data_IF_910762895516
#
_entry.id   IF_910762895516
#
_cell.length_a   1.000
_cell.length_b   1.000
_cell.length_c   1.000
_cell.angle_alpha   90.00
_cell.angle_beta   90.00
_cell.angle_gamma   90.00
#
_symmetry.space_group_name_H-M   'P 1'
#
loop_
_entity.id
_entity.type
_entity.pdbx_description
1 polymer ?
#
# COMPACT_ATOMS: atom_id res chain seq x y z
N UNK A 1 16.73 21.21 3.22
CA UNK A 1 15.98 20.50 1.64
C UNK A 1 15.33 22.16 0.86
N UNK A 2 15.73 22.46 0.13
CA UNK A 2 15.48 23.66 -0.57
C UNK A 2 13.72 23.23 -1.24
N UNK A 3 12.51 23.52 -1.29
CA UNK A 3 11.35 23.44 -1.94
C UNK A 3 11.51 23.44 -3.55
N UNK A 4 12.28 23.99 -3.86
CA UNK A 4 12.96 24.05 -5.46
C UNK A 4 13.58 22.47 -6.06
N UNK A 5 14.90 21.55 -4.76
CA UNK A 5 14.66 20.81 -5.58
C UNK A 5 14.37 19.43 -4.86
N UNK A 6 13.03 19.93 -4.31
CA UNK A 6 12.20 18.88 -3.85
C UNK A 6 11.17 18.69 -5.28
N UNK A 7 10.67 19.74 -5.41
CA UNK A 7 10.18 19.87 -6.63
C UNK A 7 10.50 18.97 -8.12
N UNK A 8 12.20 19.45 -7.95
CA UNK A 8 12.66 19.08 -9.37
C UNK A 8 12.91 17.56 -9.16
N UNK A 9 12.98 16.83 -8.00
CA UNK A 9 13.63 15.48 -7.99
C UNK A 9 11.75 15.02 -8.27
N UNK A 10 11.05 15.58 -7.82
CA UNK A 10 9.53 14.82 -7.96
C UNK A 10 9.01 14.89 -9.53
N UNK A 11 9.64 16.02 -10.18
CA UNK A 11 9.24 16.48 -11.59
C UNK A 11 10.30 14.80 -12.40
N UNK A 12 11.50 14.66 -11.42
CA UNK A 12 12.22 13.97 -12.43
C UNK A 12 12.06 12.44 -12.41
N UNK A 13 11.43 12.22 -11.05
CA UNK A 13 10.65 10.67 -10.78
C UNK A 13 9.28 10.74 -11.82
N UNK A 14 8.46 11.42 -12.02
CA UNK A 14 7.21 11.39 -12.77
C UNK A 14 8.06 11.15 -14.38
N UNK A 15 9.06 12.47 -14.98
CA UNK A 15 9.78 11.89 -16.49
C UNK A 15 10.35 10.59 -16.44
N UNK A 16 10.87 10.13 -15.40
CA UNK A 16 10.65 8.34 -15.38
C UNK A 16 10.10 7.20 -15.57
N UNK A 17 8.97 7.73 -15.23
CA UNK A 17 7.62 6.95 -14.90
C UNK A 17 7.05 7.12 -16.62
N UNK A 18 6.81 8.22 -16.81
CA UNK A 18 6.07 8.27 -17.66
C UNK A 18 7.04 8.03 -19.06
N UNK A 19 8.10 7.86 -19.17
CA UNK A 19 8.71 7.62 -20.04
C UNK A 19 8.91 5.79 -20.92
N UNK A 20 9.31 5.87 -21.84
CA UNK A 20 9.42 4.84 -22.70
C UNK A 20 10.13 3.25 -22.18
N UNK A 21 9.35 2.69 -21.38
CA UNK A 21 9.89 1.54 -20.77
C UNK A 21 9.67 0.55 -21.80
N UNK A 22 10.77 0.12 -22.45
CA UNK A 22 10.35 -1.23 -23.42
C UNK A 22 10.39 -2.66 -22.64
N UNK A 23 10.38 -2.65 -21.60
CA UNK A 23 10.50 -3.79 -20.81
C UNK A 23 11.97 -4.98 -20.98
N UNK A 24 13.13 -3.75 -21.78
CA UNK A 24 14.24 -4.59 -22.04
C UNK A 24 15.43 -4.54 -21.43
N UNK A 25 15.91 -5.31 -20.25
CA UNK A 25 16.62 -5.13 -19.33
C UNK A 25 17.67 -4.32 -19.31
N UNK A 26 18.42 -4.25 -20.33
CA UNK A 26 19.68 -3.39 -20.56
C UNK A 26 19.05 -1.74 -20.76
N UNK A 27 17.54 -1.91 -21.49
CA UNK A 27 17.38 -0.05 -21.21
C UNK A 27 16.97 0.57 -20.09
N UNK A 28 16.38 -0.46 -19.14
CA UNK A 28 15.36 0.11 -18.08
C UNK A 28 16.57 0.28 -17.09
N UNK A 29 17.48 -0.84 -16.81
CA UNK A 29 19.15 -0.15 -16.45
C UNK A 29 19.41 1.21 -16.63
N UNK A 30 19.83 1.33 -18.28
CA UNK A 30 20.24 2.39 -18.62
C UNK A 30 19.17 3.67 -17.97
N UNK A 31 18.35 3.56 -18.32
CA UNK A 31 17.56 4.76 -17.27
C UNK A 31 17.47 4.87 -16.18
N UNK A 32 17.37 3.85 -15.59
CA UNK A 32 17.65 4.18 -13.52
C UNK A 32 18.97 4.68 -13.69
N UNK A 33 20.08 4.07 -14.31
CA UNK A 33 21.20 4.60 -14.11
C UNK A 33 21.32 6.29 -14.21
N UNK A 34 20.51 6.78 -15.22
CA UNK A 34 20.51 8.08 -15.88
C UNK A 34 19.48 9.14 -14.83
N UNK A 35 18.55 8.57 -14.36
CA UNK A 35 17.64 9.03 -12.77
C UNK A 35 18.65 9.64 -11.98
N UNK A 36 19.49 8.71 -11.45
CA UNK A 36 20.67 8.74 -10.86
C UNK A 36 21.41 9.58 -10.53
N UNK A 37 22.05 9.77 -11.82
CA UNK A 37 22.70 11.49 -12.27
C UNK A 37 21.68 12.45 -12.02
N UNK A 38 20.79 12.53 -12.64
CA UNK A 38 19.87 13.67 -12.71
C UNK A 38 19.28 14.22 -11.40
N UNK A 39 19.10 13.14 -10.28
CA UNK A 39 18.86 13.58 -9.05
C UNK A 39 20.64 14.21 -8.56
N UNK A 40 21.46 13.15 -8.90
CA UNK A 40 22.75 13.96 -7.82
C UNK A 40 23.32 15.32 -8.85
N UNK A 41 22.72 15.65 -10.18
CA UNK A 41 22.95 17.10 -10.46
C UNK A 41 21.97 18.23 -9.90
N UNK A 42 20.13 17.69 -9.82
CA UNK A 42 19.75 18.64 -8.81
C UNK A 42 19.81 18.80 -7.71
N UNK A 43 20.53 18.18 -7.02
CA UNK A 43 21.20 18.23 -5.11
C UNK A 43 22.40 19.45 -5.30
N UNK A 44 22.93 19.34 -6.48
CA UNK A 44 24.16 19.70 -6.09
C UNK A 44 23.86 21.17 -7.36
N UNK A 45 22.92 21.46 -7.53
CA UNK A 45 21.88 22.83 -8.73
C UNK A 45 22.88 22.91 -9.90
N UNK A 46 23.14 21.77 -10.52
CA UNK A 46 24.39 21.67 -11.72
C UNK A 46 23.59 21.67 -12.61
N UNK A 47 23.40 22.07 -13.89
CA UNK A 47 22.97 22.16 -15.15
C UNK A 47 23.97 20.84 -16.05
N UNK A 48 23.72 19.64 -16.94
CA UNK A 48 24.25 19.13 -17.79
C UNK A 48 25.14 19.89 -18.94
N UNK A 49 26.44 19.60 -18.79
CA UNK A 49 27.48 19.59 -19.79
C UNK A 49 28.62 20.34 -19.17
N UNK A 50 28.59 20.66 -17.73
CA UNK A 50 29.75 21.59 -17.63
C UNK A 50 30.85 20.55 -16.76
N UNK A 51 32.31 21.02 -16.59
CA UNK A 51 32.75 20.24 -15.85
C UNK A 51 32.39 19.62 -14.07
N UNK A 52 31.81 20.83 -13.37
CA UNK A 52 31.17 20.61 -12.30
C UNK A 52 29.87 19.52 -12.69
N UNK A 53 29.75 19.33 -13.84
CA UNK A 53 28.41 18.08 -13.86
C UNK A 53 29.00 16.54 -14.07
N UNK A 54 30.11 16.43 -14.42
CA UNK A 54 31.50 15.32 -14.75
C UNK A 54 32.20 15.53 -13.33
N UNK A 55 31.92 16.23 -12.72
CA UNK A 55 32.68 15.81 -11.00
C UNK A 55 31.46 15.47 -10.37
N UNK A 56 30.14 16.00 -10.15
CA UNK A 56 29.11 15.59 -9.56
C UNK A 56 28.46 13.95 -10.07
N UNK A 57 28.54 14.14 -11.63
CA UNK A 57 28.45 12.65 -11.96
C UNK A 57 29.31 11.86 -11.62
N UNK A 58 30.51 11.65 -11.53
CA UNK A 58 31.77 11.01 -11.15
C UNK A 58 31.39 11.09 -9.79
N UNK A 59 31.24 11.83 -8.84
CA UNK A 59 30.92 11.31 -7.30
C UNK A 59 29.54 10.72 -7.03
N UNK A 60 28.64 10.89 -7.89
CA UNK A 60 27.39 10.08 -7.66
C UNK A 60 27.35 8.67 -8.06
N UNK A 61 28.38 8.03 -9.02
CA UNK A 61 28.58 6.93 -9.49
C UNK A 61 29.85 5.84 -8.39
N UNK A 62 30.78 7.14 -7.91
CA UNK A 62 32.03 6.64 -6.35
C UNK A 62 30.44 6.26 -5.58
N UNK A 63 29.36 7.30 -5.42
CA UNK A 63 28.94 6.83 -3.94
C UNK A 63 27.69 5.32 -4.91
N UNK A 64 26.85 5.12 -5.87
CA UNK A 64 26.69 4.13 -6.68
C UNK A 64 27.53 2.71 -6.42
N UNK A 65 29.06 3.10 -6.22
CA UNK A 65 29.97 1.78 -6.23
C UNK A 65 30.13 1.45 -4.53
N UNK A 66 30.08 2.94 -3.85
CA UNK A 66 30.16 2.63 -2.38
C UNK A 66 29.10 2.85 -1.41
N UNK A 67 29.37 1.46 -0.77
CA UNK A 67 27.92 1.86 -0.11
C UNK A 67 27.76 1.98 1.49
N UNK A 68 29.45 2.47 1.73
CA UNK A 68 28.98 3.29 2.93
C UNK A 68 27.99 4.52 3.09
N UNK A 69 28.32 5.33 1.87
CA UNK A 69 27.66 6.14 2.04
C UNK A 69 26.27 6.59 1.73
N UNK A 70 25.45 5.69 1.63
CA UNK A 70 24.18 5.08 1.42
C UNK A 70 23.40 4.97 2.86
N UNK A 71 22.28 6.03 3.09
CA UNK A 71 21.74 5.46 4.54
C UNK A 71 20.35 4.19 4.25
N UNK A 72 19.99 3.98 5.30
CA UNK A 72 19.42 2.49 5.68
C UNK A 72 18.18 2.69 4.63
N UNK A 73 17.48 4.09 4.33
CA UNK A 73 16.57 3.93 3.59
C UNK A 73 16.58 3.40 1.97
N UNK A 74 17.77 3.40 1.26
CA UNK A 74 18.77 3.00 0.21
C UNK A 74 19.56 1.78 -0.07
N UNK A 75 19.41 1.10 0.89
CA UNK A 75 20.03 -0.38 1.25
C UNK A 75 19.66 -1.17 0.06
N UNK A 76 18.07 -0.98 -0.44
CA UNK A 76 17.59 -2.06 -1.31
C UNK A 76 17.95 -1.45 -2.69
N UNK A 77 17.70 -0.17 -2.96
CA UNK A 77 18.38 0.71 -4.05
C UNK A 77 19.87 0.25 -4.28
N UNK A 78 20.35 0.41 -3.57
CA UNK A 78 22.12 -0.13 -3.58
C UNK A 78 22.34 -1.68 -3.82
N UNK A 79 21.63 -2.48 -3.36
CA UNK A 79 21.68 -4.09 -3.56
C UNK A 79 21.65 -4.25 -5.37
N UNK A 80 20.06 -3.89 -5.28
CA UNK A 80 19.75 -3.73 -7.12
C UNK A 80 20.94 -3.06 -7.89
N UNK A 81 21.33 -2.26 -7.55
CA UNK A 81 22.74 -1.38 -8.12
C UNK A 81 23.56 -2.29 -8.33
N UNK A 82 24.52 -2.93 -7.21
CA UNK A 82 25.75 -3.77 -6.95
C UNK A 82 25.02 -5.10 -7.92
N UNK A 83 23.65 -5.62 -7.94
CA UNK A 83 23.99 -6.69 -9.03
C UNK A 83 23.30 -6.34 -10.48
N UNK A 84 22.80 -5.14 -10.46
CA UNK A 84 22.69 -4.83 -12.10
C UNK A 84 24.35 -4.22 -12.92
N UNK A 85 25.32 -3.73 -11.93
CA UNK A 85 25.89 -3.09 -12.32
C UNK A 85 27.11 -4.82 -12.34
N UNK A 86 27.11 -5.70 -12.10
CA UNK A 86 27.52 -7.38 -12.81
C UNK A 86 26.89 -8.20 -13.28
N UNK A 87 25.62 -7.78 -13.26
CA UNK A 87 24.46 -8.81 -14.21
C UNK A 87 23.27 -7.99 -14.18
N UNK A 88 23.08 -7.50 -14.86
CA UNK A 88 21.36 -6.48 -15.56
C UNK A 88 20.28 -7.45 -14.76
N UNK A 89 20.32 -8.59 -14.84
CA UNK A 89 19.34 -9.08 -15.07
C UNK A 89 18.73 -10.19 -13.55
N UNK A 90 20.12 -10.08 -12.62
CA UNK A 90 20.07 -10.60 -12.07
C UNK A 90 19.50 -9.57 -10.44
N UNK A 91 20.02 -7.93 -11.06
CA UNK A 91 19.41 -7.03 -10.16
C UNK A 91 18.14 -6.51 -10.46
N UNK A 92 17.57 -6.63 -11.47
CA UNK A 92 16.43 -6.47 -11.85
C UNK A 92 15.41 -7.60 -11.43
N UNK A 93 15.49 -8.75 -11.06
CA UNK A 93 15.27 -10.33 -10.47
C UNK A 93 15.00 -9.96 -9.22
N UNK A 94 16.35 -9.52 -8.74
CA UNK A 94 16.00 -9.46 -6.72
C UNK A 94 15.28 -7.68 -7.00
N UNK A 95 15.20 -6.15 -7.65
CA UNK A 95 14.35 -5.86 -7.58
C UNK A 95 12.50 -6.38 -7.34
N UNK A 96 12.71 -7.33 -8.80
CA UNK A 96 11.32 -7.19 -8.76
C UNK A 96 10.64 -8.52 -7.66
N UNK A 97 11.60 -9.55 -7.19
CA UNK A 97 11.16 -10.09 -6.01
C UNK A 97 10.79 -9.05 -4.71
N UNK A 98 11.85 -8.25 -4.61
CA UNK A 98 11.80 -7.25 -3.45
C UNK A 98 10.23 -6.54 -3.78
N UNK A 99 9.94 -5.88 -4.73
CA UNK A 99 8.43 -5.25 -5.01
C UNK A 99 7.15 -6.03 -4.54
N UNK A 100 7.82 -7.27 -4.99
CA UNK A 100 6.39 -8.48 -5.26
C UNK A 100 6.16 -8.94 -3.57
N UNK A 101 7.31 -9.11 -2.72
CA UNK A 101 7.51 -9.35 -1.49
C UNK A 101 6.87 -8.54 -0.51
N UNK A 102 6.94 -7.05 -0.77
CA UNK A 102 6.18 -5.60 -0.53
C UNK A 102 4.88 -5.86 -0.34
N UNK A 103 4.41 -5.95 -2.09
CA UNK A 103 3.22 -6.56 -2.20
C UNK A 103 2.27 -7.52 -1.43
N UNK A 104 2.93 -8.65 -1.43
CA UNK A 104 1.84 -9.56 -0.62
C UNK A 104 2.36 -9.37 0.69
N UNK A 105 3.18 -8.70 1.38
CA UNK A 105 3.01 -8.37 2.94
C UNK A 105 1.72 -6.93 2.75
N UNK A 106 1.66 -6.75 1.83
CA UNK A 106 0.71 -5.23 1.98
C UNK A 106 -0.93 -6.29 1.96
N UNK A 107 -0.85 -6.90 1.01
CA UNK A 107 -1.96 -7.82 0.77
C UNK A 107 -2.01 -8.33 1.76
N UNK A 108 -1.33 -9.25 2.62
CA UNK A 108 -1.83 -10.11 3.84
C UNK A 108 -2.12 -9.08 4.95
N UNK A 109 -1.19 -7.86 4.98
CA UNK A 109 -1.90 -7.29 6.15
C UNK A 109 -3.42 -6.23 5.95
N UNK A 110 -3.74 -6.05 4.20
CA UNK A 110 -5.08 -5.75 4.21
C UNK A 110 -6.40 -6.94 4.76
N UNK A 111 -6.06 -8.08 4.19
CA UNK A 111 -6.91 -9.41 4.44
C UNK A 111 -6.77 -9.74 6.00
N UNK A 112 -6.15 -9.26 6.63
CA UNK A 112 -6.09 -9.45 8.39
C UNK A 112 -7.07 -8.69 8.41
N UNK A 113 -8.56 -8.88 9.15
CA UNK A 113 -9.86 -8.48 9.94
C UNK A 113 -8.54 -7.22 10.87
N UNK A 114 -9.10 -6.00 10.72
CA UNK A 114 -8.71 -4.90 11.51
C UNK A 114 -9.51 -4.88 13.09
N UNK A 115 -8.33 -4.95 13.61
CA UNK A 115 -8.47 -5.47 15.44
C UNK A 115 -9.78 -3.99 15.77
N UNK A 116 -11.14 -4.20 15.77
CA UNK A 116 -11.64 -2.81 16.43
C UNK A 116 -12.66 -2.39 15.24
N UNK A 117 -12.59 -3.40 14.39
CA UNK A 117 -13.15 -2.52 12.71
C UNK A 117 -15.25 -2.69 12.26
N UNK A 118 -15.32 -3.69 13.21
CA UNK A 118 -16.70 -4.25 13.86
C UNK A 118 -17.34 -3.31 14.10
N UNK A 119 -18.32 -2.83 13.43
CA UNK A 119 -19.21 -1.69 13.98
C UNK A 119 -20.34 -2.47 14.91
N UNK A 120 -20.85 -1.62 15.83
CA UNK A 120 -21.60 -2.71 17.09
C UNK A 120 -22.49 -2.87 16.86
N UNK A 121 -23.55 -2.70 15.56
CA UNK A 121 -24.46 -3.00 14.91
C UNK A 121 -24.28 -4.61 14.24
N UNK A 122 -23.19 -4.64 13.48
CA UNK A 122 -22.71 -6.22 13.30
C UNK A 122 -21.96 -6.95 14.27
N UNK A 123 -21.48 -6.76 15.72
CA UNK A 123 -21.39 -7.40 16.36
C UNK A 123 -22.41 -7.59 17.59
N UNK A 124 -23.56 -6.99 17.24
CA UNK A 124 -24.91 -7.30 17.20
C UNK A 124 -25.08 -8.84 16.94
N UNK A 125 -25.37 -8.29 15.48
CA UNK A 125 -25.97 -9.65 14.34
C UNK A 125 -24.95 -10.51 14.52
N UNK A 126 -24.23 -10.49 14.95
CA UNK A 126 -23.41 -12.13 15.06
C UNK A 126 -23.38 -12.23 16.51
N UNK A 127 -23.90 -11.59 17.33
CA UNK A 127 -24.05 -12.02 18.99
C UNK A 127 -25.95 -13.13 18.88
N UNK A 128 -26.54 -12.51 18.28
CA UNK A 128 -27.78 -13.25 17.75
C UNK A 128 -27.77 -14.39 16.92
N UNK A 129 -26.71 -14.25 16.11
CA UNK A 129 -26.63 -15.42 15.12
C UNK A 129 -25.95 -16.41 15.72
N UNK A 130 -24.81 -16.36 16.73
CA UNK A 130 -24.60 -17.28 17.64
C UNK A 130 -24.93 -17.84 18.07
N UNK A 131 -26.35 -17.48 19.00
CA UNK A 131 -27.18 -17.76 19.68
C UNK A 131 -28.00 -18.63 18.76
N UNK A 132 -28.61 -18.57 18.01
CA UNK A 132 -29.26 -19.32 16.66
C UNK A 132 -28.79 -19.05 15.19
N UNK A 133 -27.88 -19.81 14.43
CA UNK A 133 -27.31 -19.38 13.57
C UNK A 133 -28.31 -19.41 12.12
N UNK A 134 -29.98 -20.30 12.30
CA UNK A 134 -31.13 -20.33 11.78
C UNK A 134 -31.95 -19.06 11.29
N UNK A 135 -31.73 -18.55 11.92
CA UNK A 135 -32.39 -16.76 12.31
C UNK A 135 -32.31 -16.25 10.79
N UNK A 136 -33.57 -16.26 10.53
CA UNK A 136 -33.87 -15.00 9.09
C UNK A 136 -33.13 -13.66 8.93
N UNK A 137 -33.20 -12.64 7.97
CA UNK A 137 -32.93 -11.59 8.47
C UNK A 137 -33.72 -10.79 9.03
N UNK A 138 -34.89 -11.23 8.72
CA UNK A 138 -36.43 -10.48 9.41
C UNK A 138 -36.65 -10.79 10.51
N UNK A 139 -35.83 -11.91 11.91
CA UNK A 139 -36.17 -12.09 12.87
C UNK A 139 -34.87 -11.48 13.56
N UNK A 140 -33.36 -11.69 12.74
CA UNK A 140 -32.29 -10.83 13.00
C UNK A 140 -32.87 -8.98 13.32
N UNK A 141 -33.84 -8.66 12.49
CA UNK A 141 -34.15 -7.17 12.55
C UNK A 141 -35.51 -7.03 13.60
N UNK A 142 -36.29 -7.81 14.10
CA UNK A 142 -36.78 -7.95 15.03
C UNK A 142 -36.27 -7.56 16.07
N UNK A 143 -35.01 -8.50 16.70
CA UNK A 143 -33.99 -9.04 17.55
C UNK A 143 -33.16 -7.41 17.66
N UNK A 144 -32.53 -6.98 16.78
CA UNK A 144 -31.96 -5.42 16.64
C UNK A 144 -33.34 -4.28 16.97
N UNK A 145 -34.00 -4.94 16.85
CA UNK A 145 -35.45 -2.96 17.08
C UNK A 145 -35.59 -3.83 18.52
N UNK A 146 -35.53 -4.82 19.29
CA UNK A 146 -35.35 -5.12 20.51
C UNK A 146 -34.61 -4.58 21.77
N UNK A 147 -33.08 -4.43 20.54
CA UNK A 147 -32.34 -4.19 21.43
C UNK A 147 -32.13 -2.44 22.40
N UNK A 148 -32.10 -2.28 23.99
CA UNK A 148 -31.82 -1.20 24.19
C UNK A 148 -30.87 -0.01 23.63
N UNK A 149 -29.74 -0.96 22.63
CA UNK A 149 -28.92 0.45 22.31
C UNK A 149 -28.93 0.37 20.77
N UNK A 150 -30.27 0.24 20.14
CA UNK A 150 -30.18 0.12 18.91
C UNK A 150 -31.77 0.92 18.83
N UNK A 151 -31.93 1.95 17.87
CA UNK A 151 -32.85 2.62 17.45
C UNK A 151 -33.26 2.27 15.86
N UNK A 152 -34.60 2.40 15.38
CA UNK A 152 -34.94 2.19 13.90
C UNK A 152 -35.33 3.45 13.76
N UNK A 153 -34.74 4.22 12.93
CA UNK A 153 -35.48 5.41 12.02
C UNK A 153 -35.10 5.68 10.88
N UNK A 154 -36.40 5.79 10.13
CA UNK A 154 -35.84 6.37 8.85
C UNK A 154 -35.26 5.36 7.86
N UNK A 155 -35.78 3.97 8.41
CA UNK A 155 -35.56 2.67 7.63
C UNK A 155 -33.80 2.70 7.86
N UNK A 156 -33.61 3.10 8.98
CA UNK A 156 -31.68 3.14 9.12
C UNK A 156 -31.86 2.27 10.81
N UNK A 157 -30.81 1.63 11.24
CA UNK A 157 -30.68 0.65 12.61
C UNK A 157 -29.61 1.82 12.87
N UNK A 158 -29.65 2.17 14.27
CA UNK A 158 -28.60 3.09 14.64
C UNK A 158 -28.40 3.02 16.10
N UNK A 159 -26.93 2.58 16.24
CA UNK A 159 -26.24 2.08 17.61
C UNK A 159 -25.90 3.23 18.39
N UNK A 160 -26.47 3.53 19.79
CA UNK A 160 -26.34 5.02 20.57
C UNK A 160 -25.23 4.91 21.19
N UNK A 161 -23.96 4.15 20.88
CA UNK A 161 -22.88 4.24 21.40
C UNK A 161 -21.67 3.99 20.71
N UNK A 162 -21.60 3.72 19.23
CA UNK A 162 -20.49 4.26 18.49
C UNK A 162 -20.96 4.73 17.20
N UNK A 163 -22.13 5.17 17.01
CA UNK A 163 -23.27 5.89 15.79
C UNK A 163 -23.23 4.85 14.27
N UNK A 164 -22.68 3.97 14.63
CA UNK A 164 -22.73 2.54 13.35
C UNK A 164 -24.35 2.71 12.87
N UNK A 165 -24.35 2.91 11.66
CA UNK A 165 -25.87 3.02 11.02
C UNK A 165 -26.00 1.49 9.90
N UNK A 166 -27.19 1.06 10.09
CA UNK A 166 -27.08 0.02 8.96
C UNK A 166 -28.70 -0.15 8.41
N UNK A 167 -28.84 0.25 7.06
CA UNK A 167 -29.74 0.42 6.47
C UNK A 167 -31.22 -0.42 5.93
N UNK A 168 -32.20 -0.78 6.47
CA UNK A 168 -33.25 -2.08 6.64
C UNK A 168 -32.60 -3.26 5.51
N UNK A 169 -32.94 -2.18 4.42
CA UNK A 169 -32.89 -3.07 2.92
C UNK A 169 -30.70 -3.46 2.76
N UNK A 170 -30.20 -3.51 3.57
CA UNK A 170 -28.94 -3.87 3.35
C UNK A 170 -28.56 -4.85 5.19
N UNK A 171 -29.67 -5.07 6.04
CA UNK A 171 -29.98 -6.07 6.72
C UNK A 171 -29.24 -7.54 6.39
N UNK A 172 -30.40 -8.15 5.20
CA UNK A 172 -30.43 -9.04 4.38
C UNK A 172 -28.64 -9.48 4.39
N UNK A 173 -28.04 -8.58 2.94
CA UNK A 173 -26.67 -8.43 3.22
C UNK A 173 -25.89 -8.80 4.13
N UNK A 174 -25.73 -8.14 5.37
CA UNK A 174 -25.44 -7.97 6.91
C UNK A 174 -25.44 -9.35 7.70
N UNK A 175 -26.27 -9.84 7.07
CA UNK A 175 -26.93 -11.44 8.04
C UNK A 175 -26.40 -12.21 7.02
N UNK A 176 -26.26 -12.11 5.76
CA UNK A 176 -25.36 -13.66 4.67
C UNK A 176 -24.00 -13.27 5.12
N UNK A 177 -23.22 -12.32 5.36
CA UNK A 177 -22.23 -12.08 5.56
C UNK A 177 -21.75 -12.73 6.81
N UNK A 178 -22.57 -12.62 7.96
CA UNK A 178 -22.25 -12.67 9.58
C UNK A 178 -22.24 -14.08 9.76
N UNK A 179 -23.01 -15.22 8.94
CA UNK A 179 -23.51 -16.34 8.95
C UNK A 179 -21.90 -16.68 8.07
N UNK A 180 -21.48 -16.23 6.84
CA UNK A 180 -20.55 -16.77 6.53
C UNK A 180 -19.00 -16.79 7.21
N UNK A 181 -18.99 -15.75 8.08
CA UNK A 181 -18.00 -15.39 8.94
C UNK A 181 -17.96 -16.69 10.12
N UNK A 182 -18.58 -16.79 10.94
CA UNK A 182 -19.31 -17.70 11.59
C UNK A 182 -18.88 -19.09 11.51
N UNK A 183 -19.06 -19.80 10.14
CA UNK A 183 -19.15 -20.70 9.41
C UNK A 183 -17.71 -21.07 9.53
N UNK A 184 -16.63 -20.29 8.86
CA UNK A 184 -15.46 -19.96 8.69
C UNK A 184 -14.47 -20.44 10.16
N UNK A 185 -15.52 -20.08 11.44
CA UNK A 185 -14.70 -19.85 12.45
C UNK A 185 -14.71 -21.13 13.11
N UNK A 186 -16.03 -22.17 12.34
CA UNK A 186 -15.83 -23.44 13.13
C UNK A 186 -15.23 -24.81 12.54
N UNK A 187 -14.57 -23.87 12.09
CA UNK A 187 -13.29 -25.02 11.16
C UNK A 187 -12.31 -24.78 10.94
#
# INVERSE_FOLDING_TARGET
MNKASENKKNQLYQEFEDGPHTNCDASEAEALKQLFLDLGRARANVTEGGEDCKRVDAESEERLRNPSYLGPEHVVTEIVLRRMALNPIDGYSYLDKTINAKNALQSEKASKPRKGSKDKITLEIERILLGDPRQSAKQVGRALEAHDKITLKNDEYSHAGDQSTLKVKNLASRVSDAKKRLNKKSG
#
